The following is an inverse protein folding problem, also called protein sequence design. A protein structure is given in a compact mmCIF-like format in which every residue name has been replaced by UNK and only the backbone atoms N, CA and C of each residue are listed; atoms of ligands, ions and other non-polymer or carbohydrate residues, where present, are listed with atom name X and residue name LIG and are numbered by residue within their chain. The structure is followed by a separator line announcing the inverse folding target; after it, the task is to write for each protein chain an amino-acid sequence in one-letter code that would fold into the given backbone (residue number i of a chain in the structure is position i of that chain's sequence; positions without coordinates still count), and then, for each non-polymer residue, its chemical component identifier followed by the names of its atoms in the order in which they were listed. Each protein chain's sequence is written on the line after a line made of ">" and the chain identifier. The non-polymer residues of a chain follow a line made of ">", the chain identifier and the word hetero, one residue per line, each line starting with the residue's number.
data_IF_526687865261
#
_entry.id   IF_526687865261
#
_cell.length_a   1.000
_cell.length_b   1.000
_cell.length_c   1.000
_cell.angle_alpha   90.00
_cell.angle_beta   90.00
_cell.angle_gamma   90.00
#
_symmetry.space_group_name_H-M   'P 1'
#
loop_
_entity.id
_entity.type
_entity.pdbx_description
1 polymer ?
#
# COMPACT_ATOMS: atom_id res chain seq x y z
N UNK A 1 5.91 19.13 14.13
CA UNK A 1 6.46 17.66 12.91
C UNK A 1 5.07 17.62 13.03
N UNK A 2 3.97 18.22 12.38
CA UNK A 2 2.28 17.75 12.47
C UNK A 2 1.94 17.77 10.82
N UNK A 3 3.05 18.26 9.95
CA UNK A 3 2.11 18.36 8.54
C UNK A 3 1.92 17.45 7.59
N UNK A 4 2.63 16.36 7.41
CA UNK A 4 2.80 15.50 6.56
C UNK A 4 2.02 14.11 7.02
N UNK A 5 1.26 14.06 7.90
CA UNK A 5 0.13 13.16 7.94
C UNK A 5 -1.40 13.12 7.68
N UNK A 6 -1.40 14.47 7.66
CA UNK A 6 -2.80 15.19 7.49
C UNK A 6 -2.80 15.37 5.85
N UNK A 7 -1.78 15.66 4.58
CA UNK A 7 -1.72 15.80 3.88
C UNK A 7 -1.65 14.19 3.06
N UNK A 8 -1.26 12.84 3.76
CA UNK A 8 -1.37 11.75 2.57
C UNK A 8 -3.07 10.78 3.08
N UNK A 9 -3.62 12.01 3.87
CA UNK A 9 -5.23 10.94 4.29
C UNK A 9 -6.32 11.22 2.94
N UNK A 10 -5.71 12.06 2.18
CA UNK A 10 -6.71 12.53 1.07
C UNK A 10 -6.45 11.58 -0.12
N UNK A 11 -4.84 11.17 -0.07
CA UNK A 11 -4.62 10.36 -1.75
C UNK A 11 -4.48 8.75 -1.65
N UNK A 12 -4.90 8.17 -0.01
CA UNK A 12 -5.14 6.83 -0.26
C UNK A 12 -6.98 6.50 -0.49
N UNK A 13 -7.89 7.64 -0.30
CA UNK A 13 -9.04 7.31 -0.80
C UNK A 13 -9.47 6.90 -1.93
N UNK A 14 -10.52 6.35 -1.90
CA UNK A 14 -11.32 5.29 -3.41
C UNK A 14 -10.55 3.86 -3.57
N UNK A 15 -9.67 4.15 -4.80
CA UNK A 15 -9.14 2.92 -5.63
C UNK A 15 -8.28 2.07 -3.91
N UNK A 16 -7.21 2.87 -3.29
CA UNK A 16 -6.21 2.32 -2.29
C UNK A 16 -7.33 1.57 -1.41
N UNK A 17 -8.44 2.13 -0.82
CA UNK A 17 -9.15 1.55 0.20
C UNK A 17 -9.80 0.40 -0.20
N UNK A 18 -10.40 0.55 -1.67
CA UNK A 18 -11.25 -0.26 -2.11
C UNK A 18 -9.89 -2.24 -2.21
N UNK A 19 -8.77 -1.67 -2.33
CA UNK A 19 -7.78 -2.74 -2.81
C UNK A 19 -7.52 -3.20 -1.21
N UNK A 20 -7.21 -2.29 -0.15
CA UNK A 20 -7.33 -3.16 1.43
C UNK A 20 -8.50 -3.58 1.79
N UNK A 21 -9.26 -3.24 1.41
CA UNK A 21 -10.52 -4.54 2.16
C UNK A 21 -10.64 -5.63 1.11
N UNK A 22 -10.13 -5.56 0.16
CA UNK A 22 -10.03 -7.06 -1.22
C UNK A 22 -9.05 -7.95 -0.10
N UNK A 23 -8.16 -7.35 0.57
CA UNK A 23 -7.20 -8.24 0.98
C UNK A 23 -7.71 -8.83 3.19
N UNK A 24 -9.41 -8.59 2.45
CA UNK A 24 -9.71 -8.76 3.91
C UNK A 24 -9.76 -7.52 5.48
N UNK A 25 -8.65 -6.77 5.46
CA UNK A 25 -8.53 -6.21 6.23
C UNK A 25 -9.10 -4.98 6.30
N UNK A 26 -9.81 -4.19 7.13
CA UNK A 26 -10.21 -3.05 7.52
C UNK A 26 -9.14 -1.95 7.68
N UNK A 27 -9.56 -0.68 7.35
CA UNK A 27 -8.64 0.28 7.10
C UNK A 27 -9.21 0.94 7.98
N UNK A 28 -8.17 1.64 9.07
CA UNK A 28 -8.07 2.31 10.30
C UNK A 28 -7.34 3.47 10.03
N UNK A 29 -8.18 4.69 10.09
CA UNK A 29 -7.54 5.97 9.81
C UNK A 29 -6.97 6.33 10.89
N UNK A 30 -7.15 5.96 11.63
CA UNK A 30 -6.15 6.22 13.24
C UNK A 30 -5.27 4.94 13.72
N UNK A 31 -4.96 4.45 13.21
CA UNK A 31 -4.15 2.76 13.84
C UNK A 31 -2.93 3.81 12.66
N UNK A 32 -1.93 4.26 13.63
CA UNK A 32 -0.78 4.54 12.77
C UNK A 32 0.44 3.76 12.11
N UNK A 33 -0.04 2.52 11.53
CA UNK A 33 0.45 1.14 11.08
C UNK A 33 -0.20 1.35 9.96
N UNK A 34 -1.30 1.39 9.87
CA UNK A 34 -2.05 1.43 8.38
C UNK A 34 -2.17 2.87 7.54
N UNK A 35 -2.02 4.06 8.37
CA UNK A 35 -1.38 4.92 8.01
C UNK A 35 -0.15 5.18 7.40
N UNK A 36 1.12 5.02 7.82
CA UNK A 36 2.41 4.42 7.19
C UNK A 36 2.35 3.86 5.80
N UNK A 37 1.59 2.70 6.09
CA UNK A 37 1.73 1.72 4.92
C UNK A 37 0.88 2.40 4.20
N UNK A 38 -0.35 2.82 4.36
CA UNK A 38 -0.78 3.67 3.03
C UNK A 38 -0.70 4.49 2.06
N UNK A 39 0.63 5.14 3.06
CA UNK A 39 1.25 6.88 3.04
C UNK A 39 2.27 6.02 2.02
N UNK A 40 3.02 4.99 2.09
CA UNK A 40 4.06 4.33 1.22
C UNK A 40 3.63 4.02 0.06
N UNK A 41 2.41 3.54 -0.32
CA UNK A 41 1.55 2.54 -1.02
C UNK A 41 1.14 3.82 -1.99
N UNK A 42 1.02 4.91 -1.58
CA UNK A 42 0.56 6.41 -2.84
C UNK A 42 1.85 7.33 -2.85
N UNK A 43 2.74 6.89 -2.30
CA UNK A 43 4.26 7.22 -2.94
C UNK A 43 4.72 6.51 -3.82
N UNK A 44 4.63 5.27 -3.65
CA UNK A 44 5.15 4.45 -4.79
C UNK A 44 4.60 3.80 -5.91
N UNK A 45 3.29 4.70 -5.83
CA UNK A 45 2.16 4.09 -6.76
C UNK A 45 2.01 5.66 -7.53
N UNK A 46 2.27 6.49 -6.88
CA UNK A 46 2.33 7.73 -7.39
C UNK A 46 0.82 8.37 -8.39
N UNK A 47 -0.30 7.51 -8.18
CA UNK A 47 -1.70 7.69 -8.19
C UNK A 47 -1.60 6.52 -9.76
N UNK A 48 -1.24 6.34 -10.42
CA UNK A 48 -0.57 5.00 -11.51
C UNK A 48 -1.69 3.88 -10.80
N UNK A 49 -2.86 3.90 -11.19
CA UNK A 49 -4.08 2.71 -10.80
C UNK A 49 -3.55 1.31 -11.01
N UNK A 50 -3.14 1.32 -12.04
CA UNK A 50 -2.32 -0.24 -12.77
C UNK A 50 -1.20 -0.48 -11.80
N UNK A 51 -0.60 0.50 -11.56
CA UNK A 51 1.04 -0.33 -10.71
C UNK A 51 0.21 -0.59 -9.23
N UNK A 52 -0.87 0.43 -8.60
CA UNK A 52 -1.65 0.17 -7.51
C UNK A 52 -2.19 -0.97 -7.48
N UNK A 53 -2.98 -1.91 -8.05
CA UNK A 53 -3.09 -3.23 -8.39
C UNK A 53 -2.17 -3.90 -8.67
N UNK A 54 -1.16 -3.72 -9.44
CA UNK A 54 0.02 -4.71 -9.03
C UNK A 54 0.25 -4.79 -7.71
N UNK A 55 0.59 -3.48 -7.12
CA UNK A 55 1.45 -3.70 -5.74
C UNK A 55 0.25 -5.10 -4.89
N UNK A 56 -0.90 -4.46 -5.12
CA UNK A 56 -1.83 -4.97 -4.00
C UNK A 56 -1.91 -6.45 -4.11
N UNK A 57 -1.94 -6.75 -5.30
CA UNK A 57 -1.69 -8.30 -5.69
C UNK A 57 -0.68 -8.91 -4.88
N UNK A 58 0.66 -8.48 -4.98
CA UNK A 58 2.39 -8.57 -4.38
C UNK A 58 2.06 -8.70 -3.37
N UNK A 59 1.75 -7.73 -2.38
CA UNK A 59 1.04 -7.76 -1.15
C UNK A 59 0.38 -9.12 -0.42
N UNK A 60 -0.80 -9.21 -0.69
CA UNK A 60 -1.50 -10.07 -0.75
C UNK A 60 -0.65 -11.68 -1.17
N UNK A 61 0.23 -11.54 -2.10
CA UNK A 61 1.18 -13.07 -2.26
C UNK A 61 2.03 -13.12 -0.80
N UNK A 62 2.30 -12.18 -0.76
CA UNK A 62 3.56 -12.12 0.23
C UNK A 62 2.63 -12.70 1.63
N UNK A 63 2.07 -11.56 2.27
CA UNK A 63 0.91 -11.95 3.37
C UNK A 63 0.65 -13.89 3.32
N UNK A 64 -0.04 -14.17 2.25
CA UNK A 64 -0.49 -15.72 2.56
C UNK A 64 0.55 -16.44 2.25
N UNK A 65 2.09 -16.26 1.83
CA UNK A 65 3.07 -17.56 1.51
C UNK A 65 3.62 -17.51 3.01
N UNK A 66 3.84 -16.24 3.70
CA UNK A 66 4.44 -15.84 5.16
C UNK A 66 3.42 -15.77 6.01
N UNK A 67 2.25 -16.31 5.55
CA UNK A 67 1.36 -15.82 7.07
C UNK A 67 1.55 -14.94 7.94
N UNK A 68 1.52 -14.07 7.00
CA UNK A 68 1.84 -12.89 7.23
C UNK A 68 0.38 -12.16 7.46
N UNK A 69 -0.27 -11.42 8.81
CA UNK A 69 -1.11 -10.69 9.20
C UNK A 69 -1.34 -9.14 8.78
N UNK A 70 0.01 -8.81 8.45
CA UNK A 70 0.11 -6.99 9.02
C UNK A 70 0.56 -6.29 7.74
N UNK A 71 0.05 -5.43 7.00
CA UNK A 71 0.65 -4.91 5.91
C UNK A 71 1.99 -3.35 6.53
N UNK A 72 3.06 -4.30 7.04
CA UNK A 72 4.45 -3.47 7.12
C UNK A 72 5.07 -2.94 6.51
N UNK A 73 6.15 -1.82 6.56
CA UNK A 73 6.97 -1.59 5.50
C UNK A 73 7.41 -2.64 4.72
N UNK A 74 8.55 -3.56 5.68
CA UNK A 74 9.18 -4.81 4.43
C UNK A 74 7.92 -5.51 3.66
N UNK A 75 7.01 -5.89 4.19
CA UNK A 75 5.64 -6.35 3.15
C UNK A 75 5.59 -5.37 1.77
N UNK A 76 5.38 -4.04 2.04
CA UNK A 76 5.51 -3.26 1.07
C UNK A 76 6.65 -3.16 0.11
N UNK A 77 7.60 -2.98 0.23
CA UNK A 77 8.95 -2.97 -0.36
C UNK A 77 9.39 -4.86 -0.83
N UNK A 78 9.28 -5.55 -0.15
CA UNK A 78 9.33 -6.76 -0.80
C UNK A 78 8.04 -7.05 -1.53
N UNK A 79 6.94 -6.50 -1.86
CA UNK A 79 6.19 -6.28 -3.24
C UNK A 79 6.35 -5.54 -4.09
N UNK A 80 6.65 -3.80 -3.80
CA UNK A 80 7.48 -3.38 -4.83
C UNK A 80 8.94 -4.02 -5.34
N UNK A 81 9.75 -4.65 -4.96
CA UNK A 81 10.79 -5.21 -5.21
C UNK A 81 10.50 -6.34 -6.48
N UNK A 82 9.49 -7.11 -6.27
CA UNK A 82 9.07 -8.13 -7.10
C UNK A 82 8.03 -7.74 -8.38
N UNK A 83 8.34 -5.78 -8.46
CA UNK A 83 7.21 -5.48 -9.55
C UNK A 83 8.31 -5.15 -10.62
N UNK A 84 8.50 -5.75 -11.69
CA UNK A 84 8.95 -5.06 -13.34
C UNK A 84 8.23 -4.06 -13.45
N UNK A 85 8.82 -3.23 -12.99
CA UNK A 85 8.40 -1.35 -13.47
C UNK A 85 9.42 -1.44 -15.19
N UNK A 86 8.99 -1.40 -15.88
CA UNK A 86 9.56 -0.99 -17.06
C UNK A 86 9.85 0.35 -17.04
N UNK A 87 11.52 0.42 -17.06
CA UNK A 87 12.21 1.43 -16.45
C UNK A 87 11.50 3.04 -17.38
N UNK A 88 11.10 4.04 -16.74
CA UNK A 88 10.87 5.13 -17.08
C UNK A 88 11.98 5.90 -17.24
N UNK A 89 12.23 5.63 -18.44
CA UNK A 89 13.38 6.66 -19.08
C UNK A 89 12.24 8.11 -19.60
#
# INVERSE_FOLDING_TARGET
>A
MENRLTSNRGRFRGAGQKQWQKLGKAFDADDFTDVQAAAAISRLTGGNFRLLQRLFNQIDRILHINELREITDDVIQAAASTLVIGAAN
#
